data_IF_408918269427
#
_entry.id   IF_408918269427
#
_cell.length_a   1.000
_cell.length_b   1.000
_cell.length_c   1.000
_cell.angle_alpha   90.00
_cell.angle_beta   90.00
_cell.angle_gamma   90.00
#
_symmetry.space_group_name_H-M   'P 1'
#
loop_
_entity.id
_entity.type
_entity.pdbx_description
1 polymer ?
#
# COMPACT_ATOMS: atom_id res chain seq x y z
N UNK A 1 -95.76 -25.55 5.75
CA UNK A 1 -94.99 -25.68 5.46
C UNK A 1 -94.36 -24.65 3.97
N UNK A 2 -94.11 -24.10 4.10
CA UNK A 2 -93.05 -23.14 2.98
C UNK A 2 -91.66 -22.93 3.20
N UNK A 3 -91.09 -23.86 1.99
CA UNK A 3 -89.38 -23.48 2.02
C UNK A 3 -89.41 -22.79 1.74
N UNK A 4 -88.33 -21.31 1.70
CA UNK A 4 -87.99 -20.32 1.02
C UNK A 4 -86.21 -20.95 0.52
N UNK A 5 -86.16 -20.93 -0.61
CA UNK A 5 -84.73 -20.65 -1.05
C UNK A 5 -83.86 -19.16 -1.47
N UNK A 6 -83.11 -19.33 -0.85
CA UNK A 6 -82.64 -17.54 -0.50
C UNK A 6 -80.94 -18.04 -1.84
N UNK A 7 -80.87 -17.02 -2.96
CA UNK A 7 -80.41 -17.04 -3.77
C UNK A 7 -79.42 -16.49 -3.51
N UNK A 8 -77.94 -17.28 -3.19
CA UNK A 8 -77.10 -16.56 -3.39
C UNK A 8 -76.34 -15.82 -4.41
N UNK A 9 -76.33 -14.65 -5.16
CA UNK A 9 -75.35 -14.18 -6.27
C UNK A 9 -73.52 -14.17 -5.78
N UNK A 10 -73.18 -14.38 -6.17
CA UNK A 10 -71.66 -14.99 -6.03
C UNK A 10 -71.32 -13.37 -7.15
N UNK A 11 -71.12 -12.47 -6.70
CA UNK A 11 -70.32 -10.97 -7.38
C UNK A 11 -68.47 -11.92 -7.89
N UNK A 12 -67.67 -12.31 -8.78
CA UNK A 12 -66.96 -12.22 -9.05
C UNK A 12 -66.36 -11.00 -9.22
N UNK A 13 -65.04 -10.16 -8.95
CA UNK A 13 -64.91 -9.29 -8.78
C UNK A 13 -63.43 -9.52 -9.52
N UNK A 14 -63.25 -9.41 -10.87
CA UNK A 14 -61.89 -9.58 -11.61
C UNK A 14 -60.75 -8.75 -11.18
N UNK A 15 -59.82 -8.90 -10.58
CA UNK A 15 -58.84 -8.37 -10.44
C UNK A 15 -57.58 -8.47 -11.44
N UNK A 16 -57.84 -7.12 -12.00
CA UNK A 16 -56.50 -6.80 -13.19
C UNK A 16 -55.79 -6.08 -12.81
N UNK A 17 -54.29 -7.22 -12.41
CA UNK A 17 -53.14 -7.16 -12.30
C UNK A 17 -52.80 -6.77 -13.04
N UNK A 18 -52.32 -5.22 -13.26
CA UNK A 18 -51.12 -4.79 -14.39
C UNK A 18 -49.95 -4.96 -13.82
N UNK A 19 -49.45 -5.33 -14.75
CA UNK A 19 -48.08 -5.65 -14.51
C UNK A 19 -47.04 -4.79 -14.85
N UNK A 20 -46.72 -4.05 -14.15
CA UNK A 20 -45.27 -3.16 -14.20
C UNK A 20 -44.00 -4.24 -14.84
N UNK A 21 -43.91 -4.07 -15.86
CA UNK A 21 -42.60 -4.62 -16.67
C UNK A 21 -41.98 -3.76 -15.73
N UNK A 22 -40.68 -3.85 -14.47
CA UNK A 22 -39.46 -3.10 -14.33
C UNK A 22 -38.67 -3.41 -15.34
N UNK A 23 -38.18 -2.51 -15.96
CA UNK A 23 -37.46 -2.49 -17.11
C UNK A 23 -35.92 -2.71 -15.90
N UNK A 24 -35.38 -3.85 -15.49
CA UNK A 24 -33.92 -3.82 -14.90
C UNK A 24 -33.18 -3.59 -15.81
N UNK A 25 -32.63 -1.70 -15.57
CA UNK A 25 -31.42 -1.90 -16.65
C UNK A 25 -29.91 -2.09 -15.91
N UNK A 26 -29.83 -3.56 -16.35
CA UNK A 26 -28.52 -4.03 -15.78
C UNK A 26 -27.35 -3.28 -15.77
N UNK A 27 -27.03 -2.27 -14.41
CA UNK A 27 -25.73 -1.75 -14.66
C UNK A 27 -24.67 -2.44 -15.04
N UNK A 28 -24.12 -2.94 -15.78
CA UNK A 28 -22.99 -3.40 -15.96
C UNK A 28 -21.72 -2.40 -16.31
N UNK A 29 -21.98 -1.60 -15.10
CA UNK A 29 -20.75 -1.19 -15.25
C UNK A 29 -19.71 -1.75 -13.89
N UNK A 30 -18.50 -2.33 -14.14
CA UNK A 30 -18.12 -2.49 -12.77
C UNK A 30 -17.46 -1.20 -12.67
N UNK A 31 -17.79 -0.92 -11.45
CA UNK A 31 -17.41 0.44 -10.54
C UNK A 31 -16.28 -0.04 -10.01
N UNK A 32 -14.91 0.54 -10.94
CA UNK A 32 -13.47 0.42 -10.20
C UNK A 32 -13.45 0.44 -8.65
N UNK A 33 -13.35 -0.38 -7.71
CA UNK A 33 -13.81 -0.26 -6.05
C UNK A 33 -12.15 0.48 -6.05
N UNK A 34 -13.32 1.71 -6.13
CA UNK A 34 -11.78 3.04 -5.46
C UNK A 34 -11.05 2.31 -3.96
N UNK A 35 -9.82 1.64 -4.18
CA UNK A 35 -8.95 1.40 -2.73
C UNK A 35 -9.27 2.81 -1.99
N UNK A 36 -9.41 2.79 -0.60
CA UNK A 36 -9.37 3.17 0.12
C UNK A 36 -7.54 3.81 0.34
N UNK A 37 -7.75 4.93 1.23
CA UNK A 37 -6.48 5.86 0.91
C UNK A 37 -6.00 5.12 2.37
N UNK A 38 -4.56 5.07 2.06
CA UNK A 38 -3.52 4.22 2.63
C UNK A 38 -3.48 4.58 4.05
N UNK A 39 -3.84 4.44 5.42
CA UNK A 39 -3.57 4.56 6.61
C UNK A 39 -2.35 4.18 7.61
N UNK A 40 -1.69 4.87 7.72
CA UNK A 40 -0.66 4.28 8.46
C UNK A 40 0.14 5.15 9.08
N UNK A 41 1.10 4.58 10.10
CA UNK A 41 1.88 5.71 10.69
C UNK A 41 3.09 5.29 9.96
N UNK A 42 4.22 6.80 9.67
CA UNK A 42 5.23 7.39 8.87
C UNK A 42 6.88 7.48 10.15
N UNK A 43 8.05 7.04 9.91
CA UNK A 43 8.55 7.05 10.66
C UNK A 43 9.34 8.54 10.81
N UNK A 44 8.94 8.95 9.53
CA UNK A 44 10.23 9.77 9.29
C UNK A 44 9.69 11.16 10.04
N UNK A 45 8.91 11.79 9.85
CA UNK A 45 8.33 13.25 10.94
C UNK A 45 8.89 12.82 12.24
N UNK A 46 8.56 11.73 13.06
CA UNK A 46 9.12 11.86 14.58
C UNK A 46 10.44 11.33 14.58
N UNK A 47 11.18 10.36 14.02
CA UNK A 47 12.65 10.27 13.77
C UNK A 47 13.65 10.24 12.76
N UNK A 48 13.14 10.77 11.47
CA UNK A 48 13.63 10.89 10.10
C UNK A 48 14.88 9.77 10.48
N UNK A 49 15.97 10.20 10.25
CA UNK A 49 16.96 8.93 9.96
C UNK A 49 17.44 8.12 11.04
N UNK A 50 16.64 8.63 12.05
CA UNK A 50 17.16 8.07 13.79
C UNK A 50 16.36 6.84 13.92
N UNK A 51 16.09 5.81 13.15
CA UNK A 51 15.63 5.05 13.12
C UNK A 51 15.87 3.50 13.58
N UNK A 52 15.52 2.60 14.22
CA UNK A 52 16.32 0.95 14.33
C UNK A 52 15.19 0.40 14.55
N UNK A 53 15.56 -1.41 14.09
CA UNK A 53 14.82 -2.68 14.56
C UNK A 53 13.74 -2.57 15.25
N UNK A 54 14.17 -2.24 16.33
CA UNK A 54 13.15 -1.88 18.04
C UNK A 54 12.05 -0.73 17.79
N UNK A 55 12.75 0.41 17.78
CA UNK A 55 12.17 1.69 17.26
C UNK A 55 10.37 1.11 16.14
N UNK A 56 11.05 0.44 15.24
CA UNK A 56 10.03 0.27 13.69
C UNK A 56 8.88 -0.80 14.58
N UNK A 57 9.31 -1.86 15.35
CA UNK A 57 8.47 -3.47 15.95
C UNK A 57 7.57 -2.43 17.36
N UNK A 58 8.49 -1.82 17.80
CA UNK A 58 7.89 -1.29 19.20
C UNK A 58 6.54 -0.02 18.48
N UNK A 59 7.16 0.41 17.22
CA UNK A 59 5.99 1.34 16.74
C UNK A 59 4.41 0.32 16.66
N UNK A 60 4.52 -0.55 15.59
CA UNK A 60 4.20 -1.63 15.29
C UNK A 60 3.18 -2.45 16.56
N UNK A 61 3.81 -2.57 17.45
CA UNK A 61 3.04 -3.12 18.56
C UNK A 61 2.03 -1.77 19.39
N UNK A 62 2.76 -0.96 19.12
CA UNK A 62 1.69 0.52 19.47
C UNK A 62 0.52 0.72 19.23
N UNK A 63 0.73 0.45 18.02
CA UNK A 63 -0.22 0.80 17.15
C UNK A 63 -1.84 -0.50 17.05
N UNK A 64 -1.02 -1.84 17.17
CA UNK A 64 -2.15 -2.80 17.86
C UNK A 64 -2.41 -2.51 19.22
N UNK A 65 -2.20 -2.06 20.37
CA UNK A 65 -2.13 -1.89 21.42
C UNK A 65 -3.04 -0.86 21.81
N UNK A 66 -3.03 0.14 21.17
CA UNK A 66 -3.91 1.49 21.33
C UNK A 66 -5.04 1.31 20.07
N UNK A 67 -5.12 0.25 19.26
CA UNK A 67 -6.68 0.37 18.63
C UNK A 67 -6.66 0.64 17.47
N UNK A 68 -5.03 1.21 17.05
CA UNK A 68 -5.07 2.02 15.45
C UNK A 68 -5.49 0.99 14.25
N UNK A 69 -4.73 0.11 14.50
CA UNK A 69 -4.83 -1.52 13.17
C UNK A 69 -6.41 -1.23 13.26
N UNK A 70 -7.66 -2.02 14.23
CA UNK A 70 -8.88 -1.89 14.18
C UNK A 70 -9.50 -0.83 13.50
N UNK A 71 -8.73 0.49 13.91
CA UNK A 71 -9.56 1.82 13.29
C UNK A 71 -8.98 2.03 11.63
N UNK A 72 -8.22 0.95 11.34
CA UNK A 72 -8.38 1.11 10.02
C UNK A 72 -6.66 0.90 9.66
N UNK A 73 -5.72 1.98 10.56
CA UNK A 73 -4.18 2.23 10.34
C UNK A 73 -3.61 0.96 10.08
N UNK A 74 -3.59 0.31 8.78
CA UNK A 74 -2.63 -1.23 8.64
C UNK A 74 -1.22 -1.32 8.31
N UNK A 75 -0.97 -0.11 8.07
CA UNK A 75 0.31 0.17 7.42
C UNK A 75 1.55 1.24 8.44
N UNK A 76 2.61 0.25 8.46
CA UNK A 76 3.76 0.93 8.79
C UNK A 76 4.94 1.22 7.75
N UNK A 77 5.27 2.98 7.68
CA UNK A 77 5.86 3.15 6.48
C UNK A 77 7.57 3.83 7.18
N UNK A 78 8.54 2.95 6.94
CA UNK A 78 9.45 2.97 7.12
C UNK A 78 10.23 3.89 6.16
N UNK A 79 10.44 4.87 6.55
CA UNK A 79 11.35 6.19 5.51
C UNK A 79 12.71 5.81 6.05
N UNK A 80 13.19 6.73 5.39
CA UNK A 80 15.15 6.71 5.35
C UNK A 80 15.86 6.56 6.69
N UNK A 81 17.19 5.48 6.75
CA UNK A 81 17.56 5.54 8.05
C UNK A 81 18.06 4.18 8.09
N UNK A 82 17.44 3.41 7.11
CA UNK A 82 17.67 1.71 6.89
C UNK A 82 18.78 0.88 5.88
N UNK A 83 19.15 2.21 5.34
CA UNK A 83 19.95 1.42 4.40
C UNK A 83 21.50 1.75 5.14
N UNK A 84 22.26 0.87 4.28
CA UNK A 84 23.88 1.02 4.49
C UNK A 84 24.37 1.02 2.76
N UNK A 85 25.31 0.35 2.89
CA UNK A 85 25.96 0.88 1.69
C UNK A 85 25.55 -0.22 0.77
N UNK A 86 26.00 -0.31 -0.70
CA UNK A 86 25.92 -0.94 -1.73
C UNK A 86 27.25 -2.19 -1.76
N UNK A 87 27.12 -3.58 -1.59
CA UNK A 87 28.53 -4.09 -1.49
C UNK A 87 28.68 -4.46 -3.15
N UNK A 88 30.25 -5.01 -2.97
CA UNK A 88 31.08 -5.31 -4.65
C UNK A 88 29.67 -5.60 -5.71
N UNK A 89 28.76 -6.35 -5.58
CA UNK A 89 27.82 -6.65 -6.54
C UNK A 89 26.58 -5.70 -6.52
N UNK A 90 26.94 -4.22 -6.16
CA UNK A 90 25.95 -3.55 -5.62
C UNK A 90 24.50 -3.46 -5.14
N UNK A 91 24.18 -4.89 -4.59
CA UNK A 91 23.03 -4.86 -3.51
C UNK A 91 23.00 -4.47 -2.66
N UNK A 92 22.20 -4.06 -2.27
CA UNK A 92 21.99 -3.02 -0.67
C UNK A 92 21.92 -3.47 0.26
N UNK A 93 22.65 -3.00 1.02
CA UNK A 93 22.87 -3.60 2.79
C UNK A 93 22.22 -2.63 3.58
N UNK A 94 21.51 -3.48 4.69
CA UNK A 94 20.88 -2.87 5.78
C UNK A 94 22.57 -1.91 6.68
N UNK A 95 21.68 -0.93 7.63
CA UNK A 95 22.65 -0.48 8.39
C UNK A 95 22.32 -1.68 9.26
N UNK A 96 24.01 -1.93 9.62
CA UNK A 96 23.62 -3.02 10.73
C UNK A 96 24.21 -2.83 12.00
N UNK A 97 24.04 -1.19 12.28
CA UNK A 97 23.71 -0.87 13.91
C UNK A 97 22.29 -0.62 14.29
N UNK A 98 21.37 -0.83 13.23
CA UNK A 98 20.50 0.07 13.85
C UNK A 98 19.56 -1.06 12.88
N UNK A 99 19.70 -1.83 11.66
CA UNK A 99 19.07 -3.22 12.04
C UNK A 99 20.06 -4.41 11.68
N UNK A 100 20.60 -5.09 13.09
CA UNK A 100 21.76 -5.80 13.20
C UNK A 100 20.83 -7.24 12.42
N UNK A 101 19.92 -7.56 12.41
CA UNK A 101 18.88 -8.52 11.69
C UNK A 101 18.64 -8.57 10.14
N UNK A 102 18.62 -7.31 9.71
CA UNK A 102 17.87 -7.47 8.35
C UNK A 102 16.75 -7.00 8.33
N UNK A 103 16.35 -6.16 7.06
CA UNK A 103 14.88 -5.83 7.18
C UNK A 103 13.78 -7.06 6.82
N UNK A 104 14.32 -8.11 6.58
CA UNK A 104 13.47 -9.55 6.68
C UNK A 104 12.48 -9.59 7.58
N UNK A 105 13.11 -9.98 9.07
CA UNK A 105 12.59 -9.77 10.74
C UNK A 105 11.64 -8.82 10.61
N UNK A 106 11.85 -7.72 10.39
CA UNK A 106 11.47 -6.62 10.95
C UNK A 106 10.01 -6.48 9.87
N UNK A 107 10.06 -6.85 8.53
CA UNK A 107 8.79 -6.93 7.81
C UNK A 107 8.00 -8.09 8.21
N UNK A 108 8.63 -9.13 8.52
CA UNK A 108 7.65 -10.48 8.98
C UNK A 108 7.10 -10.43 10.11
N UNK A 109 7.52 -9.53 11.50
CA UNK A 109 7.07 -8.90 12.31
C UNK A 109 5.58 -7.45 12.46
N UNK A 110 6.04 -6.92 11.03
CA UNK A 110 5.02 -5.53 11.11
C UNK A 110 3.53 -6.59 9.90
N UNK A 111 3.99 -7.39 9.52
CA UNK A 111 2.85 -8.65 8.74
C UNK A 111 1.96 -9.16 9.49
N UNK A 112 2.60 -9.98 10.83
CA UNK A 112 1.82 -10.36 12.01
C UNK A 112 1.11 -8.74 12.05
N UNK A 113 1.08 -7.71 12.06
CA UNK A 113 0.62 -6.68 13.11
C UNK A 113 -0.10 -5.76 12.15
N UNK A 114 0.98 -5.20 11.43
CA UNK A 114 0.36 -4.00 9.97
C UNK A 114 1.26 -4.18 8.80
N UNK A 115 0.97 -3.55 7.57
CA UNK A 115 1.71 -3.50 5.89
C UNK A 115 2.78 -3.10 5.77
N UNK A 116 3.23 -2.93 5.62
CA UNK A 116 5.15 -2.25 4.87
C UNK A 116 5.30 -1.13 4.12
N UNK A 117 6.34 -0.35 4.75
CA UNK A 117 6.78 0.92 3.10
C UNK A 117 8.26 1.03 3.14
N UNK A 118 8.56 1.79 2.67
CA UNK A 118 10.16 2.27 2.74
C UNK A 118 10.53 3.20 1.24
N UNK A 119 11.07 3.99 1.84
CA UNK A 119 11.69 5.26 0.66
C UNK A 119 13.09 5.51 0.99
N UNK A 120 14.32 6.20 0.09
CA UNK A 120 15.64 6.08 0.37
C UNK A 120 16.14 7.69 -0.50
N UNK A 121 16.32 8.18 -0.25
CA UNK A 121 17.39 9.31 -0.46
C UNK A 121 18.37 9.27 -0.68
N UNK A 122 19.43 10.38 -1.85
CA UNK A 122 20.36 10.71 -2.43
C UNK A 122 21.01 11.91 -1.63
N UNK A 123 20.02 12.75 -1.18
CA UNK A 123 20.43 14.00 -0.74
C UNK A 123 21.16 14.31 0.88
N UNK A 124 20.63 13.62 1.52
CA UNK A 124 21.48 13.38 2.79
C UNK A 124 22.71 12.77 3.23
N UNK A 125 23.77 13.83 2.46
CA UNK A 125 25.15 13.30 2.94
C UNK A 125 25.29 13.00 4.58
N UNK A 126 24.23 12.77 5.49
CA UNK A 126 23.99 12.15 6.66
C UNK A 126 24.98 10.67 6.82
N UNK A 127 26.25 10.68 6.90
CA UNK A 127 27.08 9.12 7.35
C UNK A 127 25.87 8.17 8.05
N UNK A 128 24.65 8.38 8.44
CA UNK A 128 23.97 7.80 9.21
C UNK A 128 22.50 7.13 8.14
N UNK A 129 22.52 7.92 6.86
CA UNK A 129 21.21 7.90 6.58
C UNK A 129 20.76 7.82 4.69
N UNK A 130 22.25 8.06 3.97
CA UNK A 130 22.76 7.97 2.76
C UNK A 130 22.13 6.96 2.10
N UNK A 131 20.75 7.02 1.76
CA UNK A 131 20.27 6.38 0.27
C UNK A 131 21.32 6.13 -0.47
N UNK A 132 21.39 4.45 -1.17
CA UNK A 132 21.93 4.21 -1.96
C UNK A 132 21.70 4.26 -3.07
N UNK A 133 20.57 5.38 -3.42
CA UNK A 133 19.67 5.17 -5.02
C UNK A 133 19.32 4.40 -5.64
N UNK A 134 18.54 3.84 -5.80
CA UNK A 134 17.94 3.17 -6.83
C UNK A 134 18.39 2.77 -8.28
N UNK A 135 18.69 3.78 -8.94
CA UNK A 135 19.57 4.50 -9.85
C UNK A 135 20.29 3.59 -10.75
N UNK A 136 19.92 2.80 -11.53
CA UNK A 136 20.82 1.50 -12.25
C UNK A 136 20.58 0.32 -11.30
N UNK A 137 20.01 -0.19 -10.46
CA UNK A 137 19.71 -0.85 -9.71
C UNK A 137 18.55 -1.51 -9.16
N UNK A 138 17.06 -1.23 -9.96
CA UNK A 138 16.03 -1.08 -10.37
C UNK A 138 15.53 -2.98 -10.24
N UNK A 139 15.91 -3.69 -10.80
CA UNK A 139 15.21 -4.78 -10.48
C UNK A 139 16.01 -5.49 -9.49
N UNK A 140 17.48 -4.83 -9.34
CA UNK A 140 18.03 -6.23 -8.13
C UNK A 140 17.89 -5.57 -6.75
N UNK A 141 16.90 -3.93 -6.72
CA UNK A 141 16.70 -3.58 -5.67
C UNK A 141 14.96 -4.15 -5.07
N UNK A 142 14.18 -4.04 -6.61
CA UNK A 142 12.87 -5.01 -6.69
C UNK A 142 12.83 -5.93 -5.72
N UNK A 143 13.55 -7.02 -6.42
CA UNK A 143 13.86 -8.19 -6.30
C UNK A 143 13.80 -7.95 -4.46
N UNK A 144 15.04 -7.35 -3.96
CA UNK A 144 15.28 -7.42 -2.83
C UNK A 144 14.13 -6.74 -1.27
N UNK A 145 13.89 -5.40 -2.11
CA UNK A 145 12.57 -5.28 -1.32
C UNK A 145 11.18 -5.88 -1.14
N UNK A 146 10.83 -6.49 -2.52
CA UNK A 146 9.36 -7.05 -2.81
C UNK A 146 9.21 -8.79 -2.44
N UNK A 147 10.62 -9.04 -3.24
CA UNK A 147 10.80 -10.32 -2.79
C UNK A 147 10.84 -11.13 -1.89
N UNK A 148 12.76 -10.65 -1.75
CA UNK A 148 13.11 -11.37 -0.14
C UNK A 148 13.11 -10.82 1.27
N UNK A 149 12.44 -9.58 1.06
CA UNK A 149 12.23 -8.78 2.59
C UNK A 149 10.44 -8.74 2.74
N UNK A 150 10.08 -8.99 1.00
CA UNK A 150 8.77 -9.12 1.43
C UNK A 150 7.15 -8.07 1.22
N UNK A 151 7.97 -6.90 1.43
CA UNK A 151 7.18 -5.87 0.99
C UNK A 151 6.21 -4.99 0.55
N UNK A 152 5.28 -4.71 0.91
CA UNK A 152 4.41 -4.48 -0.48
C UNK A 152 3.72 -3.06 -1.00
N UNK A 153 4.39 -2.24 -0.25
CA UNK A 153 4.47 -1.08 -1.11
C UNK A 153 5.78 0.15 -0.52
N UNK A 154 5.68 0.91 -1.46
CA UNK A 154 6.62 1.71 -1.60
C UNK A 154 6.40 3.45 -2.10
N UNK A 155 7.07 4.16 -1.23
CA UNK A 155 7.23 5.63 -1.37
C UNK A 155 8.35 5.72 -2.56
N UNK A 156 7.99 6.95 -3.65
CA UNK A 156 9.42 6.85 -4.51
C UNK A 156 9.34 8.46 -4.45
N UNK A 157 10.70 9.11 -3.63
CA UNK A 157 10.82 10.43 -4.09
C UNK A 157 11.42 10.95 -4.85
N UNK A 158 11.72 11.44 -5.70
CA UNK A 158 12.56 12.44 -6.74
C UNK A 158 13.47 12.89 -6.57
N UNK A 159 14.54 12.73 -5.82
CA UNK A 159 15.30 13.47 -5.04
C UNK A 159 16.86 12.86 -5.86
N UNK A 160 17.48 13.58 -6.44
CA UNK A 160 18.66 13.17 -6.92
C UNK A 160 18.15 13.27 -8.51
N UNK A 161 17.45 12.90 -8.94
CA UNK A 161 16.76 12.57 -10.57
C UNK A 161 17.04 14.11 -11.27
N UNK A 162 16.79 15.52 -10.55
CA UNK A 162 16.62 16.52 -11.57
C UNK A 162 18.25 16.78 -11.98
N UNK A 163 19.61 16.27 -10.12
CA UNK A 163 20.87 17.00 -10.51
C UNK A 163 21.53 15.58 -11.32
N UNK A 164 21.14 14.55 -11.62
CA UNK A 164 21.53 13.59 -12.63
C UNK A 164 20.59 13.87 -13.77
N UNK A 165 20.25 14.72 -14.08
CA UNK A 165 19.55 15.19 -15.47
C UNK A 165 18.70 14.01 -16.15
N UNK A 166 17.95 13.30 -15.05
CA UNK A 166 17.51 12.11 -15.36
C UNK A 166 15.45 12.63 -16.12
N UNK A 167 15.34 11.80 -16.57
CA UNK A 167 13.36 11.88 -17.27
C UNK A 167 12.83 11.36 -16.63
N UNK A 168 11.93 11.96 -15.44
CA UNK A 168 11.41 11.63 -14.01
C UNK A 168 10.75 10.56 -14.59
N UNK A 169 9.44 10.94 -15.49
CA UNK A 169 8.57 9.42 -16.34
C UNK A 169 9.02 8.61 -16.38
N UNK A 170 10.46 8.40 -16.95
CA UNK A 170 11.24 7.18 -17.79
C UNK A 170 11.92 6.61 -15.97
N UNK A 171 12.52 7.23 -15.39
CA UNK A 171 12.26 7.02 -13.80
C UNK A 171 11.36 5.94 -12.76
N UNK A 172 10.18 6.43 -12.94
CA UNK A 172 8.94 6.19 -12.44
C UNK A 172 8.42 5.06 -13.36
N UNK A 173 8.48 4.99 -14.61
CA UNK A 173 8.36 3.52 -15.10
C UNK A 173 9.09 2.66 -15.25
N UNK A 174 10.44 2.87 -15.13
CA UNK A 174 11.62 2.04 -15.23
C UNK A 174 11.22 0.98 -13.65
N UNK A 175 11.15 1.69 -12.75
CA UNK A 175 11.55 1.17 -11.35
C UNK A 175 9.74 0.31 -11.47
N UNK A 176 8.49 0.88 -11.63
CA UNK A 176 6.95 -0.07 -11.41
C UNK A 176 7.32 -1.30 -12.59
N UNK A 177 8.33 -0.94 -13.53
CA UNK A 177 8.32 -2.15 -14.45
C UNK A 177 9.21 -3.29 -13.56
N UNK A 178 10.15 -2.73 -12.94
CA UNK A 178 10.87 -3.64 -12.05
C UNK A 178 10.54 -4.26 -11.13
N UNK A 179 9.45 -3.60 -10.14
CA UNK A 179 8.69 -4.17 -9.18
C UNK A 179 7.49 -5.10 -9.84
N UNK A 180 6.82 -5.02 -10.81
CA UNK A 180 5.99 -5.49 -11.41
C UNK A 180 6.57 -7.14 -12.21
N UNK A 181 7.90 -7.47 -12.09
CA UNK A 181 8.33 -8.55 -13.24
C UNK A 181 8.47 -9.35 -10.92
N UNK A 182 8.63 -8.65 -10.08
CA UNK A 182 8.77 -9.64 -8.93
C UNK A 182 6.85 -9.34 -8.19
N UNK A 183 6.27 -8.59 -8.20
CA UNK A 183 5.24 -8.49 -7.34
C UNK A 183 4.12 -7.27 -8.24
N UNK A 184 3.25 -7.82 -8.45
CA UNK A 184 2.49 -6.84 -9.42
C UNK A 184 1.27 -5.76 -8.18
N UNK A 185 1.37 -6.44 -7.27
CA UNK A 185 0.10 -6.31 -5.88
C UNK A 185 1.08 -5.36 -5.39
N UNK A 186 2.34 -4.52 -5.01
CA UNK A 186 3.09 -3.88 -4.85
C UNK A 186 2.21 -2.47 -4.90
N UNK A 187 2.10 -1.54 -4.30
CA UNK A 187 1.11 -0.24 -3.82
C UNK A 187 2.69 1.06 -4.40
N UNK A 188 2.17 1.90 -5.12
CA UNK A 188 3.69 2.65 -5.74
C UNK A 188 2.86 3.58 -4.97
N UNK A 189 3.39 4.98 -4.04
CA UNK A 189 3.59 5.83 -4.15
C UNK A 189 4.33 7.11 -4.41
N UNK A 190 4.11 8.35 -5.21
CA UNK A 190 4.86 9.09 -6.37
C UNK A 190 4.81 10.07 -5.29
N UNK A 191 5.75 10.52 -4.37
CA UNK A 191 6.20 11.87 -3.63
C UNK A 191 6.63 13.01 -4.25
N UNK A 192 6.53 13.99 -4.82
CA UNK A 192 6.62 14.98 -5.54
C UNK A 192 6.09 16.60 -4.94
N UNK A 193 8.06 17.15 -4.84
CA UNK A 193 8.09 18.18 -4.32
C UNK A 193 7.35 19.27 -5.05
N UNK A 194 7.31 19.70 -6.27
CA UNK A 194 6.76 20.34 -7.25
C UNK A 194 5.71 20.17 -7.78
N UNK A 195 4.28 20.51 -8.21
CA UNK A 195 3.88 20.40 -9.14
C UNK A 195 3.84 21.39 -10.23
N UNK A 196 4.19 20.51 -11.89
CA UNK A 196 4.69 21.46 -12.64
C UNK A 196 3.41 22.42 -12.64
#
# INVERSE_FOLDING_TARGET
MKNRFHLLATAVVSLLCVSCAETQVSQSGSEKAVNPPIMGWSSWNAFRVDISEDIIKNQADLMVKKGLKDAGYHYINIDDGFFGERDGNGKMQTNKNRFPNGMKPVADHIHTDAGNNTCGSIWDNDPAGVGAGIYGHEQQDAQLYFGDWGFDFIKIDYCGGDVLGLNEQERYTSIRNSIDKVNKDVSVNICRWAFP
#
